data_IF_326741177569
#
_entry.id   IF_326741177569
#
_cell.length_a   1.000
_cell.length_b   1.000
_cell.length_c   1.000
_cell.angle_alpha   90.00
_cell.angle_beta   90.00
_cell.angle_gamma   90.00
#
_symmetry.space_group_name_H-M   'P 1'
#
loop_
_entity.id
_entity.type
_entity.pdbx_description
1 polymer ?
#
# COMPACT_ATOMS: atom_id res chain seq x y z
N UNK A 1 11.34 -5.07 -44.16
CA UNK A 1 12.54 -4.35 -43.13
C UNK A 1 11.57 -3.22 -42.74
N UNK A 2 11.66 -3.50 -41.42
CA UNK A 2 11.55 -2.14 -40.66
C UNK A 2 12.42 -1.60 -39.64
N UNK A 3 12.27 -0.29 -39.50
CA UNK A 3 13.87 0.54 -39.12
C UNK A 3 13.68 0.40 -37.81
N UNK A 4 15.07 0.34 -36.98
CA UNK A 4 15.14 0.28 -35.59
C UNK A 4 14.96 2.27 -34.92
N UNK A 5 15.15 1.53 -33.69
CA UNK A 5 14.78 2.83 -32.87
C UNK A 5 15.68 3.12 -32.16
N UNK A 6 15.66 5.01 -31.80
CA UNK A 6 17.19 5.61 -32.04
C UNK A 6 17.69 5.18 -30.52
N UNK A 7 18.69 5.26 -30.02
CA UNK A 7 19.64 5.43 -28.68
C UNK A 7 19.54 6.20 -28.22
N UNK A 8 19.08 6.45 -26.43
CA UNK A 8 19.35 7.83 -26.33
C UNK A 8 20.41 7.92 -25.08
N UNK A 9 20.74 9.21 -25.42
CA UNK A 9 22.32 9.61 -24.44
C UNK A 9 22.21 9.23 -23.14
N UNK A 10 23.78 8.89 -22.72
CA UNK A 10 23.63 8.68 -21.44
C UNK A 10 23.32 9.57 -20.47
N UNK A 11 22.50 9.35 -19.13
CA UNK A 11 23.09 9.86 -17.79
C UNK A 11 23.43 8.96 -16.73
N UNK A 12 24.58 9.43 -16.05
CA UNK A 12 25.18 9.17 -15.08
C UNK A 12 24.82 9.56 -14.11
N UNK A 13 25.00 8.28 -12.85
CA UNK A 13 25.03 8.76 -11.31
C UNK A 13 23.70 8.34 -10.97
N UNK A 14 23.19 7.52 -10.72
CA UNK A 14 22.40 6.52 -9.64
C UNK A 14 22.93 5.13 -8.99
N UNK A 15 24.32 5.25 -8.88
CA UNK A 15 24.88 4.09 -8.33
C UNK A 15 26.16 4.83 -7.80
N UNK A 16 26.59 5.20 -6.60
CA UNK A 16 27.63 5.93 -5.99
C UNK A 16 27.58 6.11 -4.36
N UNK A 17 26.16 5.98 -3.73
CA UNK A 17 26.22 6.51 -2.58
C UNK A 17 26.52 4.64 -1.31
N UNK A 18 26.51 3.75 -1.98
CA UNK A 18 26.67 2.33 -1.59
C UNK A 18 28.58 1.99 -1.10
N UNK A 19 29.65 2.89 -1.47
CA UNK A 19 30.72 2.25 -2.04
C UNK A 19 31.80 2.75 -1.02
N UNK A 20 30.90 4.29 -0.49
CA UNK A 20 32.18 5.03 0.36
C UNK A 20 32.26 4.91 1.21
N UNK A 21 31.15 3.77 2.14
CA UNK A 21 31.64 3.58 3.83
C UNK A 21 32.21 2.36 3.97
N UNK A 22 32.69 1.72 3.12
CA UNK A 22 33.74 0.40 3.72
C UNK A 22 35.32 0.97 3.03
N UNK A 23 35.95 1.54 3.86
CA UNK A 23 37.57 1.69 3.18
C UNK A 23 37.98 3.00 4.40
N UNK A 24 38.09 2.14 5.40
CA UNK A 24 39.49 2.55 6.67
C UNK A 24 39.48 0.90 7.00
N UNK A 25 40.17 0.38 6.76
CA UNK A 25 41.51 -0.64 7.52
C UNK A 25 42.67 -0.09 7.74
N UNK A 26 43.21 0.48 9.17
CA UNK A 26 44.37 0.92 9.02
C UNK A 26 44.87 -0.13 9.74
N UNK A 27 45.79 -0.77 8.76
CA UNK A 27 47.07 -1.57 9.23
C UNK A 27 47.92 -0.98 9.89
N UNK A 28 47.97 -0.27 11.00
CA UNK A 28 49.18 0.20 11.89
C UNK A 28 49.04 0.22 13.13
N UNK A 29 50.32 -0.80 13.73
CA UNK A 29 50.36 -0.85 15.04
C UNK A 29 50.55 0.25 15.93
N UNK A 30 50.02 1.00 16.48
CA UNK A 30 50.46 1.73 17.51
C UNK A 30 49.07 2.22 18.79
N UNK A 31 49.88 1.88 19.91
CA UNK A 31 48.98 2.15 21.43
C UNK A 31 47.94 3.22 21.10
N UNK A 32 46.52 2.21 21.52
CA UNK A 32 45.43 4.16 21.87
C UNK A 32 45.57 4.11 23.07
N UNK A 33 46.44 5.80 23.45
CA UNK A 33 45.87 6.69 24.36
C UNK A 33 44.38 7.00 24.06
N UNK A 34 42.96 6.04 24.49
CA UNK A 34 42.25 6.25 24.63
C UNK A 34 41.94 8.08 25.05
N UNK A 35 41.59 9.57 24.14
CA UNK A 35 41.00 10.51 24.01
C UNK A 35 40.12 10.81 24.65
N UNK A 36 39.26 11.05 25.86
CA UNK A 36 38.02 11.73 26.05
C UNK A 36 36.39 12.29 24.71
N UNK A 37 37.18 11.99 24.23
CA UNK A 37 36.19 12.94 23.44
C UNK A 37 35.34 12.44 21.84
N UNK A 38 35.95 11.38 21.75
CA UNK A 38 35.88 10.64 20.53
C UNK A 38 34.12 10.32 20.43
N UNK A 39 34.01 9.85 21.90
CA UNK A 39 32.79 8.83 22.23
C UNK A 39 31.55 9.77 21.72
N UNK A 40 31.58 10.91 22.13
CA UNK A 40 30.07 11.73 21.93
C UNK A 40 29.94 12.23 20.24
N UNK A 41 31.20 12.20 19.68
CA UNK A 41 30.83 12.62 18.49
C UNK A 41 30.38 10.77 17.37
N UNK A 42 30.86 9.92 17.66
CA UNK A 42 29.99 8.46 17.03
C UNK A 42 28.76 8.34 17.93
N UNK A 43 28.43 8.58 18.83
CA UNK A 43 26.92 8.46 19.70
C UNK A 43 26.33 9.45 18.63
N UNK A 44 26.46 10.54 18.59
CA UNK A 44 25.53 11.43 17.70
C UNK A 44 25.40 11.14 16.02
N UNK A 45 26.96 11.00 15.53
CA UNK A 45 26.48 10.02 14.41
C UNK A 45 25.06 8.94 13.94
N UNK A 46 25.78 7.77 15.39
CA UNK A 46 24.67 6.79 15.39
C UNK A 46 23.19 7.02 15.16
N UNK A 47 23.08 8.39 15.92
CA UNK A 47 21.77 9.02 16.16
C UNK A 47 21.51 9.48 15.40
N UNK A 48 21.62 10.31 14.04
CA UNK A 48 21.44 10.68 12.65
C UNK A 48 21.50 9.61 11.60
N UNK A 49 22.06 8.72 11.66
CA UNK A 49 21.96 7.47 10.95
C UNK A 49 20.50 6.56 11.30
N UNK A 50 20.22 6.70 12.24
CA UNK A 50 19.08 5.80 12.94
C UNK A 50 17.70 7.20 12.55
N UNK A 51 18.23 8.25 12.93
CA UNK A 51 17.11 9.09 12.33
C UNK A 51 16.79 8.82 10.69
N UNK A 52 17.64 8.94 10.05
CA UNK A 52 17.53 8.84 8.69
C UNK A 52 17.17 7.49 7.93
N UNK A 53 17.29 6.18 8.58
CA UNK A 53 16.67 5.16 8.43
C UNK A 53 15.13 5.83 8.67
N UNK A 54 14.69 5.98 10.31
CA UNK A 54 13.26 5.99 9.85
C UNK A 54 12.61 7.12 9.71
N UNK A 55 13.25 8.10 8.67
CA UNK A 55 12.59 8.73 7.46
C UNK A 55 12.51 8.44 6.36
N UNK A 56 13.31 7.61 5.84
CA UNK A 56 13.34 6.47 4.87
C UNK A 56 12.54 5.23 4.94
N UNK A 57 12.35 4.93 6.43
CA UNK A 57 11.26 3.51 6.82
C UNK A 57 9.64 4.17 6.46
N UNK A 58 9.53 5.63 7.37
CA UNK A 58 8.32 6.90 6.75
C UNK A 58 7.84 7.03 5.64
N UNK A 59 8.89 7.22 4.86
CA UNK A 59 8.64 7.37 3.49
C UNK A 59 8.73 6.24 2.40
N UNK A 60 8.64 5.37 2.59
CA UNK A 60 8.34 3.96 2.30
C UNK A 60 6.87 3.97 2.66
N UNK A 61 6.39 3.49 4.01
CA UNK A 61 5.05 3.04 4.36
C UNK A 61 4.04 4.45 3.63
N UNK A 62 4.51 5.70 3.46
CA UNK A 62 3.29 6.52 2.62
C UNK A 62 3.50 6.15 1.31
N UNK A 63 4.26 5.52 0.48
CA UNK A 63 4.31 5.31 -0.19
C UNK A 63 3.52 4.01 -0.63
N UNK A 64 3.60 2.65 0.07
CA UNK A 64 2.95 2.01 0.44
C UNK A 64 1.37 2.08 0.29
N UNK A 65 0.84 3.18 1.44
CA UNK A 65 -0.57 3.37 1.72
C UNK A 65 -0.55 4.10 0.85
N UNK A 66 -0.36 4.90 0.14
CA UNK A 66 -0.50 5.73 -1.14
C UNK A 66 -1.07 4.35 -2.29
N UNK A 67 -0.32 3.10 -2.51
CA UNK A 67 -0.47 2.41 -3.03
C UNK A 67 -2.24 1.95 -2.90
N UNK A 68 -2.07 1.46 -1.94
CA UNK A 68 -3.30 0.57 -0.97
C UNK A 68 -4.39 1.74 -1.15
N UNK A 69 -4.59 2.95 -0.96
CA UNK A 69 -5.53 3.68 -1.04
C UNK A 69 -5.90 3.96 -2.52
N UNK A 70 -4.95 4.03 -3.65
CA UNK A 70 -5.26 4.11 -4.95
C UNK A 70 -6.15 2.49 -5.30
N UNK A 71 -5.75 1.46 -4.89
CA UNK A 71 -6.62 -0.06 -5.45
C UNK A 71 -7.91 0.14 -4.79
N UNK A 72 -7.76 1.02 -3.58
CA UNK A 72 -9.26 0.68 -3.02
C UNK A 72 -9.79 2.08 -3.63
N UNK A 73 -9.48 3.17 -3.87
CA UNK A 73 -10.35 3.78 -4.97
C UNK A 73 -11.02 2.99 -6.24
N UNK A 74 -9.78 2.49 -6.74
CA UNK A 74 -10.32 1.42 -7.91
C UNK A 74 -11.43 0.59 -7.88
N UNK A 75 -11.26 0.07 -6.48
CA UNK A 75 -12.18 -1.34 -6.67
C UNK A 75 -13.50 -0.14 -5.95
N UNK A 76 -13.82 0.85 -5.31
CA UNK A 76 -14.83 1.53 -5.27
C UNK A 76 -15.24 1.75 -6.33
N UNK A 77 -14.56 2.19 -7.05
CA UNK A 77 -15.36 2.60 -9.05
C UNK A 77 -16.14 1.35 -9.47
N UNK A 78 -16.13 -0.26 -9.43
CA UNK A 78 -16.53 -1.22 -9.43
C UNK A 78 -17.34 -1.67 -8.54
N UNK A 79 -17.56 -0.69 -7.50
CA UNK A 79 -18.67 -1.68 -6.32
C UNK A 79 -20.08 -1.01 -6.60
N UNK A 80 -21.55 -1.66 -6.74
CA UNK A 80 -21.72 -0.91 -6.92
C UNK A 80 -22.57 0.24 -5.64
N UNK A 81 -23.50 1.08 -6.08
CA UNK A 81 -23.30 2.20 -5.11
C UNK A 81 -24.78 2.98 -5.66
N UNK A 82 -25.54 4.09 -4.77
CA UNK A 82 -26.55 4.66 -5.05
C UNK A 82 -26.55 6.00 -5.72
N UNK A 83 -24.84 6.75 -5.66
CA UNK A 83 -24.63 7.85 -7.18
C UNK A 83 -23.01 7.26 -7.17
N UNK A 84 -22.44 7.79 -8.30
CA UNK A 84 -21.01 7.83 -8.51
C UNK A 84 -20.18 8.45 -7.66
N UNK A 85 -21.03 9.50 -7.28
CA UNK A 85 -19.85 10.48 -5.92
C UNK A 85 -20.23 10.23 -4.53
N UNK A 86 -20.98 8.83 -4.31
CA UNK A 86 -21.07 8.71 -2.68
C UNK A 86 -19.81 8.28 -1.52
N UNK A 87 -19.70 8.68 -0.82
CA UNK A 87 -18.54 8.44 -0.04
C UNK A 87 -18.83 7.42 1.09
N UNK A 88 -18.17 5.94 0.35
CA UNK A 88 -18.06 4.42 1.18
C UNK A 88 -17.23 4.36 2.31
N UNK A 89 -17.37 4.12 3.45
CA UNK A 89 -15.75 3.38 3.86
C UNK A 89 -15.81 2.47 2.84
N UNK A 90 -13.92 2.06 3.66
CA UNK A 90 -12.88 1.24 3.23
C UNK A 90 -13.92 -0.35 3.58
N UNK A 91 -14.68 -0.46 5.10
CA UNK A 91 -15.15 -1.80 5.24
C UNK A 91 -16.71 -1.66 4.66
N UNK A 92 -17.59 -0.99 3.98
CA UNK A 92 -18.80 -0.97 3.51
C UNK A 92 -18.08 -1.12 2.32
N UNK A 93 -17.03 -0.21 1.61
CA UNK A 93 -16.64 -1.37 0.09
C UNK A 93 -16.12 -2.76 0.23
N UNK A 94 -15.51 -2.93 1.13
CA UNK A 94 -15.14 -4.62 1.62
C UNK A 94 -16.40 -5.29 1.48
N UNK A 95 -17.26 -5.01 2.24
CA UNK A 95 -18.66 -5.95 2.68
C UNK A 95 -18.96 -5.63 1.20
N UNK A 96 -20.30 -4.80 0.04
CA UNK A 96 -20.64 -4.53 -1.06
C UNK A 96 -19.62 -5.56 -1.78
N UNK A 97 -18.39 -5.39 -2.01
CA UNK A 97 -17.76 -6.11 -3.08
C UNK A 97 -17.87 -7.31 -3.22
N UNK A 98 -17.85 -8.17 -1.94
CA UNK A 98 -18.00 -9.85 -1.00
C UNK A 98 -19.61 -9.76 -1.77
N UNK A 99 -20.51 -9.17 -1.52
CA UNK A 99 -21.73 -9.69 -1.81
C UNK A 99 -22.22 -9.85 -3.34
N UNK A 100 -21.66 -8.70 -3.86
CA UNK A 100 -21.43 -7.91 -5.63
C UNK A 100 -20.98 -9.73 -6.16
N UNK A 101 -19.59 -9.87 -5.81
CA UNK A 101 -19.02 -11.30 -6.56
C UNK A 101 -19.63 -12.04 -6.52
N UNK A 102 -20.39 -12.65 -4.88
CA UNK A 102 -21.44 -13.34 -4.92
C UNK A 102 -22.69 -13.46 -5.73
N UNK A 103 -23.46 -12.70 -5.97
CA UNK A 103 -23.90 -12.16 -6.93
C UNK A 103 -23.90 -12.65 -7.93
N UNK A 104 -22.86 -11.93 -8.78
CA UNK A 104 -22.26 -12.53 -10.02
C UNK A 104 -21.70 -13.02 -10.45
N UNK A 105 -21.51 -14.24 -9.57
CA UNK A 105 -21.23 -15.72 -9.33
C UNK A 105 -22.44 -16.57 -9.70
N UNK A 106 -23.18 -16.75 -8.55
CA UNK A 106 -24.85 -17.08 -9.13
C UNK A 106 -25.10 -16.84 -10.14
N UNK A 107 -25.07 -15.60 -10.78
CA UNK A 107 -25.82 -15.15 -12.31
C UNK A 107 -24.42 -15.71 -13.34
N UNK A 108 -23.63 -16.33 -13.22
CA UNK A 108 -22.87 -16.93 -14.21
C UNK A 108 -22.37 -19.21 -13.43
N UNK A 109 -23.46 -19.26 -12.63
CA UNK A 109 -23.81 -20.50 -12.15
C UNK A 109 -22.81 -21.05 -11.41
N UNK A 110 -21.88 -20.20 -10.73
CA UNK A 110 -20.61 -20.76 -10.19
C UNK A 110 -21.27 -20.70 -8.60
N UNK A 111 -20.41 -21.59 -8.27
CA UNK A 111 -20.67 -21.46 -6.59
C UNK A 111 -19.50 -21.17 -5.66
N UNK A 112 -19.72 -20.04 -5.07
CA UNK A 112 -18.30 -19.35 -4.26
C UNK A 112 -18.88 -19.26 -2.52
N UNK A 113 -20.30 -19.48 -2.26
CA UNK A 113 -20.76 -20.10 -0.89
C UNK A 113 -19.61 -20.99 -0.36
N UNK A 114 -18.66 -20.53 0.74
CA UNK A 114 -18.42 -21.27 1.73
C UNK A 114 -18.99 -22.78 2.39
N UNK A 115 -20.15 -22.66 2.41
CA UNK A 115 -21.24 -23.64 3.13
C UNK A 115 -22.37 -24.43 1.57
N UNK A 116 -21.74 -24.25 1.01
CA UNK A 116 -22.86 -24.33 -0.51
C UNK A 116 -24.09 -24.23 -0.23
N UNK A 117 -24.40 -23.06 0.40
CA UNK A 117 -25.74 -22.21 0.64
C UNK A 117 -26.16 -22.48 -0.97
N UNK A 118 -27.07 -22.41 -1.31
CA UNK A 118 -27.90 -22.93 -2.52
C UNK A 118 -28.81 -21.46 -2.90
N UNK A 119 -27.87 -20.81 -2.62
CA UNK A 119 -28.45 -19.06 -2.24
C UNK A 119 -28.79 -18.74 -3.93
N UNK A 120 -30.47 -18.81 -4.40
CA UNK A 120 -30.57 -18.25 -5.49
C UNK A 120 -30.15 -17.00 -5.78
N UNK A 121 -29.81 -16.92 -7.18
CA UNK A 121 -29.41 -15.06 -7.92
C UNK A 121 -30.25 -14.12 -7.08
N UNK A 122 -31.28 -14.30 -6.44
CA UNK A 122 -32.33 -13.38 -6.21
C UNK A 122 -31.96 -13.25 -5.08
N UNK A 123 -31.91 -13.83 -4.03
CA UNK A 123 -31.53 -13.79 -2.67
C UNK A 123 -29.96 -13.42 -2.38
N UNK A 124 -28.85 -13.72 -3.39
CA UNK A 124 -27.57 -13.20 -3.44
C UNK A 124 -28.10 -11.04 -3.76
N UNK A 125 -28.49 -11.06 -4.66
CA UNK A 125 -29.09 -9.44 -5.04
C UNK A 125 -29.67 -8.74 -3.64
N UNK A 126 -30.18 -9.59 -3.23
CA UNK A 126 -30.89 -8.85 -1.94
C UNK A 126 -30.07 -8.96 -0.56
N UNK A 127 -29.21 -9.54 -0.28
CA UNK A 127 -28.34 -9.39 0.44
C UNK A 127 -27.49 -8.69 -0.23
N UNK A 128 -26.53 -7.73 -1.14
CA UNK A 128 -26.03 -7.07 -1.88
C UNK A 128 -26.93 -5.71 -1.54
N UNK A 129 -28.39 -5.46 -1.63
CA UNK A 129 -29.08 -4.45 -1.47
C UNK A 129 -29.22 -3.96 0.05
N UNK A 130 -29.43 -5.06 0.68
CA UNK A 130 -29.53 -4.92 2.00
C UNK A 130 -28.52 -4.19 2.40
N UNK A 131 -27.05 -4.79 2.27
CA UNK A 131 -26.01 -4.29 2.46
C UNK A 131 -25.65 -2.90 2.23
N UNK A 132 -25.82 -2.21 0.55
CA UNK A 132 -26.01 -1.15 0.20
C UNK A 132 -26.63 -0.05 1.17
N UNK A 133 -27.86 -0.78 1.49
CA UNK A 133 -28.93 0.26 2.75
C UNK A 133 -28.21 0.90 4.01
N UNK A 134 -27.85 -0.91 4.39
CA UNK A 134 -27.42 -0.40 5.60
C UNK A 134 -26.32 0.63 5.47
N UNK A 135 -25.30 0.58 4.82
CA UNK A 135 -24.32 1.47 4.44
C UNK A 135 -24.04 2.78 4.39
N UNK A 136 -25.60 3.35 3.29
CA UNK A 136 -25.87 4.04 3.41
C UNK A 136 -26.53 5.27 4.21
N UNK A 137 -27.15 4.83 5.15
CA UNK A 137 -28.61 5.29 6.42
C UNK A 137 -27.64 5.86 7.26
N UNK A 138 -26.35 5.54 7.75
CA UNK A 138 -25.03 5.49 8.28
C UNK A 138 -24.55 6.72 8.61
N UNK A 139 -25.33 7.68 7.98
CA UNK A 139 -25.03 9.77 8.09
C UNK A 139 -26.17 10.40 7.90
N UNK A 140 -27.43 9.81 7.97
CA UNK A 140 -28.60 10.05 8.10
C UNK A 140 -29.18 10.78 9.54
N UNK A 141 -28.51 9.96 11.02
CA UNK A 141 -28.74 10.31 11.98
C UNK A 141 -27.57 11.69 12.43
N UNK A 142 -28.03 13.06 12.32
CA UNK A 142 -28.06 13.93 12.83
C UNK A 142 -28.73 15.46 11.99
N UNK A 143 -29.62 15.52 12.60
CA UNK A 143 -30.37 16.73 13.00
C UNK A 143 -31.08 16.75 13.90
#
# INVERSE_FOLDING_TARGET
VRPAPPTRPGESSYSSISHVIYNNHPDSSASPRKRPGEATTAASEIKALQQTRRLLANARERTRVHTISAAFEALRKQVPCYSYGQKLSKLAILRIACNYILSLARLADLDYSADHSNLSFSECVQRCTRTLQAEGRAKKRKE
#
